data_IF_758174343002
#
_entry.id   IF_758174343002
#
_cell.length_a   1.000
_cell.length_b   1.000
_cell.length_c   1.000
_cell.angle_alpha   90.00
_cell.angle_beta   90.00
_cell.angle_gamma   90.00
#
_symmetry.space_group_name_H-M   'P 1'
#
loop_
_entity.id
_entity.type
_entity.pdbx_description
1 polymer ?
#
# COMPACT_ATOMS: atom_id res chain seq x y z
N UNK A 1 -55.26 -70.05 14.86
CA UNK A 1 -55.54 -68.35 14.67
C UNK A 1 -54.71 -67.57 15.12
N UNK A 2 -53.40 -67.21 15.08
CA UNK A 2 -53.16 -66.40 14.23
C UNK A 2 -52.89 -64.65 15.05
N UNK A 3 -52.03 -64.57 16.23
CA UNK A 3 -51.67 -63.27 16.71
C UNK A 3 -51.53 -62.08 15.59
N UNK A 4 -51.92 -61.42 15.51
CA UNK A 4 -51.62 -59.70 14.63
C UNK A 4 -51.15 -58.91 16.36
N UNK A 5 -49.77 -58.84 15.99
CA UNK A 5 -48.91 -57.62 16.78
C UNK A 5 -48.44 -56.65 16.14
N UNK A 6 -48.65 -55.76 15.93
CA UNK A 6 -48.42 -54.32 14.96
C UNK A 6 -46.98 -53.82 15.65
N UNK A 7 -46.08 -53.98 14.94
CA UNK A 7 -44.66 -53.58 15.19
C UNK A 7 -44.68 -52.04 14.98
N UNK A 8 -44.34 -51.34 16.10
CA UNK A 8 -43.94 -49.93 15.74
C UNK A 8 -42.59 -49.71 15.79
N UNK A 9 -41.94 -49.20 14.60
CA UNK A 9 -40.74 -49.34 14.58
C UNK A 9 -39.79 -47.92 14.95
N UNK A 10 -39.56 -47.66 16.83
CA UNK A 10 -38.72 -46.36 16.89
C UNK A 10 -37.44 -46.16 16.56
N UNK A 11 -36.69 -45.67 15.40
CA UNK A 11 -35.71 -44.89 15.10
C UNK A 11 -34.82 -44.44 16.12
N UNK A 12 -34.26 -44.19 17.05
CA UNK A 12 -32.85 -43.74 17.88
C UNK A 12 -31.91 -43.00 16.71
N UNK A 13 -32.26 -41.36 16.65
CA UNK A 13 -31.00 -41.15 15.62
C UNK A 13 -30.15 -40.40 16.71
N UNK A 14 -28.98 -40.89 16.99
CA UNK A 14 -28.25 -40.25 17.74
C UNK A 14 -27.56 -38.79 17.50
N UNK A 15 -27.53 -37.75 17.44
CA UNK A 15 -27.12 -36.64 17.17
C UNK A 15 -25.90 -36.09 17.52
N UNK A 16 -24.61 -36.88 17.27
CA UNK A 16 -23.01 -36.14 17.75
C UNK A 16 -23.20 -34.71 17.44
N UNK A 17 -23.15 -33.38 18.26
CA UNK A 17 -23.32 -32.41 17.95
C UNK A 17 -21.51 -32.11 18.56
N UNK A 18 -20.99 -32.14 17.10
CA UNK A 18 -19.45 -31.16 17.15
C UNK A 18 -19.29 -30.21 17.56
N UNK A 19 -19.11 -29.71 18.56
CA UNK A 19 -18.24 -28.67 19.23
C UNK A 19 -17.37 -28.36 18.38
N UNK A 20 -17.70 -27.17 17.39
CA UNK A 20 -16.52 -26.59 17.18
C UNK A 20 -16.22 -25.61 18.12
N UNK A 21 -14.91 -26.18 18.52
CA UNK A 21 -13.51 -24.64 19.46
C UNK A 21 -13.42 -23.86 18.42
N UNK A 22 -13.96 -22.71 18.79
CA UNK A 22 -13.82 -21.31 18.49
C UNK A 22 -12.14 -20.80 18.06
N UNK A 23 -11.90 -21.08 16.50
CA UNK A 23 -10.18 -20.98 16.13
C UNK A 23 -10.46 -19.78 16.62
N UNK A 24 -8.75 -19.96 17.74
CA UNK A 24 -8.24 -18.57 18.24
C UNK A 24 -7.88 -17.76 16.77
N UNK A 25 -8.93 -16.57 16.59
CA UNK A 25 -8.56 -15.30 15.91
C UNK A 25 -7.25 -15.00 16.56
N UNK A 26 -6.38 -14.99 15.41
CA UNK A 26 -4.60 -14.71 15.63
C UNK A 26 -5.17 -13.28 15.19
N UNK A 27 -5.04 -12.60 16.09
CA UNK A 27 -5.28 -10.83 15.73
C UNK A 27 -4.07 -10.19 15.30
N UNK A 28 -3.68 -10.61 14.02
CA UNK A 28 -2.57 -9.68 13.46
C UNK A 28 -3.52 -8.97 12.84
N UNK A 29 -3.03 -7.29 14.00
CA UNK A 29 -2.99 -6.14 13.54
C UNK A 29 -2.20 -6.55 12.28
N UNK A 30 -2.88 -5.96 11.07
CA UNK A 30 -1.88 -5.72 10.00
C UNK A 30 -0.90 -4.50 10.48
N UNK A 31 0.54 -4.89 10.11
CA UNK A 31 1.44 -4.09 10.44
C UNK A 31 1.15 -2.28 9.67
N UNK A 32 0.33 -1.54 9.84
CA UNK A 32 0.18 -0.39 9.43
C UNK A 32 1.09 0.44 9.14
N UNK A 33 1.75 0.15 9.84
CA UNK A 33 3.08 1.19 10.11
C UNK A 33 4.22 0.31 9.54
N UNK A 34 4.40 -0.64 8.85
CA UNK A 34 5.72 -1.22 8.59
C UNK A 34 5.81 -1.53 6.76
N UNK A 35 6.79 -0.95 6.52
CA UNK A 35 6.91 -1.55 5.06
C UNK A 35 6.90 -3.11 5.04
N UNK A 36 7.54 -3.93 4.06
CA UNK A 36 7.48 -5.47 4.21
C UNK A 36 9.25 -5.01 4.19
N UNK A 37 9.49 -3.90 3.15
CA UNK A 37 10.78 -3.57 3.59
C UNK A 37 11.02 -1.89 2.75
N UNK A 38 13.00 -1.83 2.88
CA UNK A 38 13.21 -0.54 2.55
C UNK A 38 12.92 -0.38 0.79
N UNK A 39 12.09 0.39 0.61
CA UNK A 39 11.73 0.88 -1.06
C UNK A 39 12.73 2.31 -1.06
N UNK A 40 13.43 2.02 -2.79
CA UNK A 40 13.60 3.35 -2.89
C UNK A 40 13.02 4.11 -4.66
N UNK A 41 12.51 5.20 -4.38
CA UNK A 41 12.07 5.97 -5.40
C UNK A 41 12.94 6.73 -6.50
N UNK A 42 13.52 6.16 -7.53
CA UNK A 42 14.91 6.74 -8.25
C UNK A 42 14.04 8.06 -9.18
N UNK A 43 14.47 8.95 -9.57
CA UNK A 43 13.42 9.91 -10.19
C UNK A 43 14.71 10.69 -11.00
N UNK A 44 14.20 11.30 -12.27
CA UNK A 44 15.13 11.30 -13.39
C UNK A 44 14.88 12.94 -13.83
N UNK A 45 15.87 14.06 -14.49
CA UNK A 45 15.60 15.28 -14.31
C UNK A 45 14.34 14.90 -15.60
N UNK A 46 14.82 13.73 -17.14
CA UNK A 46 14.36 14.31 -17.98
C UNK A 46 13.06 13.05 -17.95
N UNK A 47 12.42 12.79 -19.21
CA UNK A 47 11.18 11.66 -19.16
C UNK A 47 12.36 10.50 -19.73
N UNK A 48 11.45 9.07 -19.78
CA UNK A 48 11.82 8.05 -19.80
C UNK A 48 13.45 7.80 -19.08
N UNK A 49 13.20 7.94 -17.65
CA UNK A 49 14.26 7.50 -16.94
C UNK A 49 15.94 7.66 -17.27
N UNK A 50 15.87 8.78 -17.98
CA UNK A 50 17.33 9.34 -18.43
C UNK A 50 17.62 10.56 -17.96
N UNK A 51 19.00 10.70 -17.58
CA UNK A 51 20.01 11.77 -17.57
C UNK A 51 20.53 11.72 -15.67
N UNK A 52 20.28 12.82 -15.12
CA UNK A 52 20.80 13.18 -13.68
C UNK A 52 19.45 12.41 -13.13
N UNK A 53 19.75 11.76 -12.04
CA UNK A 53 19.21 10.94 -10.84
C UNK A 53 19.07 11.84 -9.23
N UNK A 54 17.90 11.99 -8.72
CA UNK A 54 17.71 11.75 -7.16
C UNK A 54 16.88 10.50 -6.76
N UNK A 55 17.38 10.17 -5.56
CA UNK A 55 16.83 8.61 -5.02
C UNK A 55 16.35 9.34 -3.59
N UNK A 56 14.91 8.82 -3.33
CA UNK A 56 14.28 9.51 -2.24
C UNK A 56 13.76 7.43 -1.40
N UNK A 57 14.82 7.18 -0.38
CA UNK A 57 14.57 6.23 0.50
C UNK A 57 13.33 5.98 1.64
N UNK A 58 12.48 5.03 1.15
CA UNK A 58 11.45 5.20 2.05
C UNK A 58 11.51 4.01 3.52
N UNK A 59 11.50 4.50 4.33
CA UNK A 59 11.66 3.11 5.42
C UNK A 59 10.48 3.58 6.18
N UNK A 60 10.50 2.34 7.34
CA UNK A 60 8.81 2.89 8.75
C UNK A 60 9.43 4.43 8.82
N UNK A 61 10.25 4.78 9.29
CA UNK A 61 10.82 6.09 10.26
C UNK A 61 10.22 7.23 9.10
N UNK A 62 10.22 7.37 7.50
CA UNK A 62 9.61 8.49 7.08
C UNK A 62 8.23 7.98 6.04
N UNK A 63 7.48 6.44 6.94
CA UNK A 63 6.55 6.06 6.56
C UNK A 63 5.06 7.27 6.39
N UNK A 64 4.08 7.35 5.32
CA UNK A 64 2.84 8.37 5.19
C UNK A 64 3.48 9.58 5.36
N UNK A 65 4.88 9.70 5.01
CA UNK A 65 5.42 11.17 4.69
C UNK A 65 5.25 11.46 3.44
N UNK A 66 5.06 13.12 3.49
CA UNK A 66 5.36 13.70 1.98
C UNK A 66 6.49 13.95 1.80
N UNK A 67 7.31 13.60 0.56
CA UNK A 67 8.77 13.69 0.92
C UNK A 67 9.46 13.86 -1.18
N UNK A 68 9.73 15.03 -1.26
CA UNK A 68 10.27 15.40 -2.40
C UNK A 68 11.64 14.76 -3.01
N UNK A 69 12.15 14.42 -3.94
CA UNK A 69 13.10 14.11 -4.58
C UNK A 69 14.14 15.72 -4.58
N UNK A 70 15.49 15.12 -4.28
CA UNK A 70 16.71 16.39 -4.55
C UNK A 70 16.79 16.98 -5.82
N UNK A 71 15.86 16.68 -6.86
CA UNK A 71 15.77 17.37 -8.30
C UNK A 71 14.58 17.79 -8.81
N UNK A 72 14.19 18.79 -9.82
CA UNK A 72 12.94 18.30 -10.25
C UNK A 72 12.74 17.54 -11.72
N UNK A 73 12.39 15.99 -10.68
CA UNK A 73 12.36 15.24 -11.94
C UNK A 73 10.84 15.19 -12.92
N UNK A 74 10.99 14.28 -13.97
CA UNK A 74 10.33 14.24 -15.23
C UNK A 74 9.86 12.73 -15.38
N UNK A 75 10.72 11.67 -14.53
CA UNK A 75 10.26 10.77 -14.81
C UNK A 75 10.57 9.85 -13.22
N UNK A 76 10.33 8.60 -12.75
CA UNK A 76 10.60 7.84 -11.51
C UNK A 76 10.65 6.14 -12.47
N UNK A 77 11.40 5.93 -11.25
CA UNK A 77 11.10 4.25 -11.08
C UNK A 77 11.15 3.53 -9.46
N UNK A 78 10.63 2.77 -8.99
CA UNK A 78 11.05 2.09 -7.87
C UNK A 78 12.13 1.03 -8.37
N UNK A 79 12.79 0.82 -7.34
CA UNK A 79 13.71 -0.03 -7.05
C UNK A 79 13.37 -1.63 -6.90
N UNK A 80 12.42 -2.19 -6.33
CA UNK A 80 11.20 -3.18 -6.16
C UNK A 80 9.63 -2.74 -6.55
N UNK A 81 8.66 -3.71 -6.92
CA UNK A 81 7.59 -3.54 -6.85
C UNK A 81 6.47 -3.29 -5.24
N UNK A 82 5.94 -2.63 -5.54
CA UNK A 82 4.79 -2.15 -4.25
C UNK A 82 4.34 -3.24 -4.22
N UNK A 83 4.37 -3.90 -2.68
CA UNK A 83 3.65 -5.19 -2.20
C UNK A 83 2.78 -5.11 -1.36
N UNK A 84 1.75 -6.17 -1.18
CA UNK A 84 0.40 -6.02 -0.13
C UNK A 84 -0.57 -4.92 -0.07
N UNK A 85 -0.10 -4.17 1.10
CA UNK A 85 -1.05 -3.21 1.12
C UNK A 85 0.07 -1.44 1.30
N UNK A 86 0.94 -1.67 0.67
CA UNK A 86 1.79 -0.46 -0.01
C UNK A 86 1.16 -0.34 -1.24
N UNK A 87 0.77 1.53 -0.86
CA UNK A 87 0.48 2.61 -1.80
C UNK A 87 1.22 3.63 -1.74
N UNK A 88 2.02 4.17 -2.90
CA UNK A 88 2.90 4.86 -3.37
C UNK A 88 1.38 6.43 -3.99
N UNK A 89 1.24 7.18 -3.47
CA UNK A 89 0.65 8.85 -3.42
C UNK A 89 1.82 9.83 -4.21
N UNK A 90 1.57 10.49 -5.59
CA UNK A 90 2.09 11.41 -5.95
C UNK A 90 1.53 12.34 -6.16
N UNK A 91 2.05 13.37 -5.83
CA UNK A 91 1.41 15.06 -5.75
C UNK A 91 2.73 15.54 -6.61
N UNK A 92 2.11 16.70 -7.03
CA UNK A 92 2.55 18.00 -7.75
C UNK A 92 2.62 18.95 -7.37
N UNK A 93 3.49 20.06 -7.70
CA UNK A 93 3.62 21.61 -7.45
C UNK A 93 3.20 22.47 -8.44
N UNK A 94 2.15 22.93 -8.67
CA UNK A 94 2.12 24.57 -9.19
C UNK A 94 3.06 25.29 -9.68
N UNK A 95 3.79 25.16 -8.17
CA UNK A 95 4.50 26.54 -8.63
C UNK A 95 6.43 26.13 -7.85
N UNK A 96 6.93 25.36 -9.47
CA UNK A 96 8.29 25.54 -9.02
C UNK A 96 9.60 26.54 -8.50
N UNK A 97 9.26 27.68 -8.36
CA UNK A 97 9.42 29.01 -7.92
C UNK A 97 9.66 28.81 -6.03
N UNK A 98 8.57 28.31 -5.81
CA UNK A 98 8.23 27.90 -4.73
C UNK A 98 9.09 27.07 -3.58
N UNK A 99 9.08 26.02 -4.68
CA UNK A 99 10.20 24.84 -4.16
C UNK A 99 11.91 24.67 -4.00
N UNK A 100 12.04 24.90 -2.60
CA UNK A 100 13.52 24.45 -1.86
C UNK A 100 13.97 23.53 -1.45
N UNK A 101 15.00 22.80 -2.31
CA UNK A 101 15.49 21.76 -1.88
C UNK A 101 15.62 21.52 -0.57
N UNK A 102 16.26 22.65 -0.12
CA UNK A 102 16.87 22.55 1.48
C UNK A 102 15.25 22.42 2.44
N UNK A 103 14.09 22.79 2.10
CA UNK A 103 13.31 22.45 2.86
C UNK A 103 11.94 21.47 2.36
N UNK A 104 11.70 21.32 1.06
CA UNK A 104 10.60 20.33 1.12
C UNK A 104 10.72 18.83 0.12
N UNK A 105 12.50 18.99 0.42
CA UNK A 105 12.96 17.37 0.30
C UNK A 105 13.36 16.99 1.43
N UNK A 106 12.61 17.14 3.22
CA UNK A 106 12.78 16.28 3.96
C UNK A 106 11.82 16.83 5.23
N UNK A 107 10.58 17.91 4.71
CA UNK A 107 9.64 18.29 5.40
C UNK A 107 8.82 17.16 5.49
N UNK A 108 8.25 16.83 6.30
CA UNK A 108 6.91 16.05 6.81
C UNK A 108 5.59 17.07 5.95
N UNK A 109 5.44 17.96 5.76
CA UNK A 109 4.64 18.69 5.61
C UNK A 109 5.27 20.15 4.50
N UNK A 110 5.30 19.15 3.20
CA UNK A 110 5.80 20.37 2.33
C UNK A 110 4.96 20.92 1.47
N UNK A 111 4.24 22.31 1.98
CA UNK A 111 3.32 22.92 1.22
C UNK A 111 3.84 23.32 -0.14
N UNK A 112 4.43 22.98 -0.73
CA UNK A 112 4.86 22.90 -2.20
C UNK A 112 3.83 21.72 -2.66
N UNK A 113 3.81 20.86 -2.43
CA UNK A 113 3.29 19.48 -2.54
C UNK A 113 1.83 19.17 -2.46
N UNK A 114 0.58 20.47 -2.89
CA UNK A 114 -0.90 20.46 -2.33
C UNK A 114 -1.36 19.47 -3.77
N UNK A 115 -1.22 19.08 -4.56
CA UNK A 115 -1.90 18.68 -5.86
C UNK A 115 -1.95 17.31 -6.16
N UNK A 116 -2.88 16.27 -5.50
CA UNK A 116 -2.67 15.39 -5.99
C UNK A 116 -2.32 15.19 -7.29
N UNK A 117 -2.09 13.90 -7.87
CA UNK A 117 -2.05 13.48 -9.04
C UNK A 117 -2.25 11.96 -9.92
N UNK A 118 -1.50 11.09 -8.92
CA UNK A 118 -1.89 9.61 -9.31
C UNK A 118 -1.53 9.09 -7.85
N UNK A 119 -2.20 7.96 -8.00
CA UNK A 119 -1.93 6.29 -7.03
C UNK A 119 -1.40 5.16 -7.53
N UNK A 120 -0.26 4.87 -7.16
CA UNK A 120 0.24 3.19 -7.74
C UNK A 120 -0.09 2.27 -6.21
N UNK A 121 -0.22 1.16 -7.01
CA UNK A 121 -1.19 -0.23 -5.58
C UNK A 121 -0.25 -0.85 -5.95
N UNK A 122 -0.04 -1.95 -4.80
CA UNK A 122 1.10 -3.39 -5.54
C UNK A 122 0.69 -3.91 -6.64
N UNK A 123 -0.76 -3.78 -7.11
CA UNK A 123 -1.11 -4.83 -7.94
C UNK A 123 -1.11 -4.13 -9.77
N UNK A 124 -0.08 -3.11 -9.63
CA UNK A 124 -0.31 -2.43 -10.13
C UNK A 124 1.26 -1.22 -10.57
N UNK A 125 1.80 -1.55 -9.31
CA UNK A 125 3.18 -1.29 -8.86
C UNK A 125 4.57 -1.85 -9.51
N UNK A 126 4.97 -1.45 -11.03
CA UNK A 126 6.18 -2.12 -11.28
C UNK A 126 7.47 -1.25 -11.30
N UNK A 127 8.23 -1.92 -11.45
CA UNK A 127 10.02 -1.42 -11.30
C UNK A 127 9.85 -0.56 -12.80
N UNK A 128 8.68 -0.61 -13.85
CA UNK A 128 8.77 0.40 -15.27
C UNK A 128 9.47 1.32 -14.92
N UNK A 129 9.97 2.60 -15.85
CA UNK A 129 9.62 3.46 -16.28
C UNK A 129 8.23 4.90 -15.56
N UNK A 130 8.11 5.50 -15.36
CA UNK A 130 6.99 6.54 -15.24
C UNK A 130 7.24 7.62 -15.76
N UNK A 131 7.12 8.18 -16.67
CA UNK A 131 6.88 9.71 -16.93
C UNK A 131 5.69 10.18 -15.99
N UNK A 132 6.31 11.39 -15.60
CA UNK A 132 5.41 12.29 -14.42
C UNK A 132 5.36 13.98 -15.16
N UNK A 133 4.54 15.10 -14.93
CA UNK A 133 5.18 16.23 -15.29
C UNK A 133 5.96 16.25 -14.20
N UNK A 134 6.42 17.48 -14.06
CA UNK A 134 7.88 18.33 -13.44
C UNK A 134 7.45 18.31 -12.12
N UNK A 135 8.16 17.62 -11.11
CA UNK A 135 8.73 18.15 -9.69
C UNK A 135 7.45 17.43 -8.83
N UNK A 136 7.44 15.86 -8.23
CA UNK A 136 7.05 15.51 -7.82
C UNK A 136 7.43 15.20 -6.40
N UNK A 137 5.93 15.32 -5.49
CA UNK A 137 6.16 14.67 -4.24
C UNK A 137 5.84 12.84 -3.98
N UNK A 138 6.04 12.35 -3.19
CA UNK A 138 5.93 10.93 -3.07
C UNK A 138 5.37 11.05 -1.64
N UNK A 139 4.72 9.72 -1.42
CA UNK A 139 3.98 9.71 -0.42
C UNK A 139 4.02 7.75 -0.14
N UNK A 140 4.02 7.50 0.59
CA UNK A 140 3.86 5.80 0.50
C UNK A 140 3.61 5.07 1.72
N UNK A 141 2.51 4.19 1.96
CA UNK A 141 2.25 4.17 3.00
C UNK A 141 1.05 2.85 2.78
N UNK A 142 1.11 2.12 4.02
CA UNK A 142 0.52 1.29 3.95
C UNK A 142 -1.54 1.60 3.67
N UNK A 143 -2.33 0.71 2.91
CA UNK A 143 -3.56 1.40 2.51
C UNK A 143 -4.11 -0.17 3.15
N UNK A 144 -4.91 -0.26 4.50
CA UNK A 144 -5.44 -1.82 4.20
C UNK A 144 -6.62 -1.55 3.83
N UNK A 145 -7.04 -0.97 2.78
CA UNK A 145 -8.84 -0.79 2.49
C UNK A 145 -9.60 -0.68 3.58
N UNK A 146 -10.76 -0.47 3.05
CA UNK A 146 -12.28 -0.13 4.67
C UNK A 146 -12.07 -1.62 4.96
N UNK A 147 -12.60 -1.25 6.44
CA UNK A 147 -13.18 -2.04 6.97
C UNK A 147 -13.81 -3.04 6.60
N UNK A 148 -14.03 -4.55 6.19
CA UNK A 148 -15.49 -5.37 6.13
C UNK A 148 -16.34 -5.13 7.40
N UNK A 149 -17.23 -4.88 7.04
CA UNK A 149 -17.91 -4.86 7.95
C UNK A 149 -18.83 -6.14 8.18
#
# INVERSE_FOLDING_TARGET
MQTVILAAMLTLALATAVTATPRPVLNVQPAINMLSAPIRLIAWEKLNCIGDFGVTEFTDSVLARNISNAIVSRSFRLNRTLIQQEQLDISITDNVTSWFSNKDQLSYESSSCSNFWQTYYAVNGTTSCYNTPPFTCHRLWNNPGLPTK
#
